data_IF_040810706569
#
_entry.id   IF_040810706569
#
_cell.length_a   1.000
_cell.length_b   1.000
_cell.length_c   1.000
_cell.angle_alpha   90.00
_cell.angle_beta   90.00
_cell.angle_gamma   90.00
#
_symmetry.space_group_name_H-M   'P 1'
#
loop_
_entity.id
_entity.type
_entity.pdbx_description
1 polymer ?
#
# COMPACT_ATOMS: atom_id res chain seq x y z
N UNK A 1 -15.62 -0.37 0.61
CA UNK A 1 -14.52 0.00 1.53
C UNK A 1 -13.20 -1.08 1.38
N UNK A 2 -13.28 -2.11 1.93
CA UNK A 2 -12.10 -3.29 2.14
C UNK A 2 -11.52 -3.19 0.93
N UNK A 3 -12.02 -3.52 -0.46
CA UNK A 3 -11.42 -3.64 -1.82
C UNK A 3 -10.28 -2.31 -1.78
N UNK A 4 -10.71 -1.42 -1.71
CA UNK A 4 -9.98 -0.11 -2.11
C UNK A 4 -9.32 -0.18 -1.14
N UNK A 5 -9.14 0.08 -0.10
CA UNK A 5 -7.55 -0.29 0.78
C UNK A 5 -6.48 -1.72 0.34
N UNK A 6 -7.36 -2.27 0.06
CA UNK A 6 -6.27 -3.58 -0.65
C UNK A 6 -5.60 -3.01 -1.57
N UNK A 7 -6.48 -2.45 -2.64
CA UNK A 7 -6.12 -1.84 -3.90
C UNK A 7 -5.23 -0.56 -3.79
N UNK A 8 -5.57 0.41 -2.48
CA UNK A 8 -4.30 1.28 -2.39
C UNK A 8 -2.95 0.41 -1.81
N UNK A 9 -2.77 -0.26 -0.87
CA UNK A 9 -1.82 -1.05 -0.27
C UNK A 9 -1.02 -1.47 -1.44
N UNK A 10 -1.75 -2.09 -3.16
CA UNK A 10 -1.07 -2.18 -3.59
C UNK A 10 -0.01 -1.05 -4.28
N UNK A 11 -1.12 -0.21 -4.96
CA UNK A 11 -0.72 1.03 -5.56
C UNK A 11 0.41 1.47 -4.84
N UNK A 12 0.50 1.75 -3.82
CA UNK A 12 1.65 1.86 -2.89
C UNK A 12 2.75 1.39 -2.95
N UNK A 13 2.60 -0.18 -3.13
CA UNK A 13 3.91 -1.17 -3.48
C UNK A 13 4.62 -1.12 -4.59
N UNK A 14 3.62 -0.91 -5.48
CA UNK A 14 3.95 -0.26 -7.23
C UNK A 14 4.29 0.73 -7.45
N UNK A 15 4.11 1.33 -6.43
CA UNK A 15 4.48 3.14 -6.62
C UNK A 15 3.87 3.57 -7.73
N UNK A 16 2.38 3.30 -8.32
CA UNK A 16 1.75 3.75 -9.08
C UNK A 16 1.01 5.22 -8.89
N UNK A 17 1.57 6.41 -9.28
CA UNK A 17 0.73 7.71 -8.86
C UNK A 17 -0.45 7.66 -8.85
N UNK A 18 -1.10 7.87 -10.39
CA UNK A 18 -2.26 7.52 -10.36
C UNK A 18 -2.79 6.69 -9.68
N UNK A 19 -2.63 5.19 -9.85
CA UNK A 19 -3.51 4.43 -9.10
C UNK A 19 -3.56 4.84 -7.32
N UNK A 20 -2.95 5.32 -6.71
CA UNK A 20 -2.86 5.69 -5.26
C UNK A 20 -3.62 6.79 -5.16
N UNK A 21 -3.88 8.00 -6.22
CA UNK A 21 -5.32 8.85 -5.77
C UNK A 21 -6.17 8.36 -6.02
N UNK A 22 -6.24 7.33 -7.34
CA UNK A 22 -7.65 6.84 -7.74
C UNK A 22 -8.28 5.84 -6.46
N UNK A 23 -7.47 4.92 -5.81
CA UNK A 23 -7.67 4.23 -4.68
C UNK A 23 -8.06 4.70 -3.32
N UNK A 24 -7.37 5.90 -3.24
CA UNK A 24 -7.63 6.80 -2.00
C UNK A 24 -8.57 7.53 -1.85
N UNK A 25 -9.17 7.77 -3.40
CA UNK A 25 -10.22 8.88 -3.36
C UNK A 25 -11.50 7.52 -3.23
N UNK A 26 -11.49 6.26 -3.59
CA UNK A 26 -12.29 5.67 -3.68
C UNK A 26 -12.54 4.81 -2.14
N UNK A 27 -11.22 4.89 -1.31
CA UNK A 27 -11.46 4.15 -0.25
C UNK A 27 -12.25 5.66 0.79
N UNK A 28 -11.99 6.89 0.68
CA UNK A 28 -12.35 7.62 1.58
C UNK A 28 -13.95 7.81 0.91
N UNK A 29 -14.33 7.80 -0.45
CA UNK A 29 -15.80 7.91 -0.47
C UNK A 29 -16.53 6.66 -0.08
N UNK A 30 -15.34 5.58 0.47
CA UNK A 30 -16.29 4.46 1.22
C UNK A 30 -15.94 4.55 2.64
N UNK A 31 -15.98 5.57 3.05
CA UNK A 31 -15.87 5.68 4.36
C UNK A 31 -14.32 5.19 5.35
N UNK A 32 -13.35 5.41 4.28
CA UNK A 32 -12.27 5.02 5.20
C UNK A 32 -11.52 6.31 5.81
N UNK A 33 -11.34 6.28 6.93
CA UNK A 33 -10.05 6.96 7.84
C UNK A 33 -8.71 7.50 7.38
N UNK A 34 -8.37 8.52 7.47
CA UNK A 34 -6.65 8.61 7.45
C UNK A 34 -5.92 7.51 8.15
N UNK A 35 -6.38 6.93 9.67
CA UNK A 35 -5.32 6.13 10.23
C UNK A 35 -5.56 4.73 9.43
N UNK A 36 -7.17 4.51 8.70
CA UNK A 36 -6.88 2.79 8.04
C UNK A 36 -6.00 3.42 6.93
N UNK A 37 -5.79 4.25 6.00
CA UNK A 37 -5.05 4.97 4.80
C UNK A 37 -3.62 5.03 5.46
N UNK A 38 -3.59 5.56 6.23
CA UNK A 38 -2.11 5.16 6.73
C UNK A 38 -1.68 3.74 7.45
N UNK A 39 -2.37 3.08 8.36
CA UNK A 39 -1.89 2.12 8.56
C UNK A 39 -1.53 0.96 7.20
N UNK A 40 -2.37 1.09 5.97
CA UNK A 40 -2.41 0.21 4.73
C UNK A 40 -1.12 0.69 4.20
N UNK A 41 -0.61 1.71 4.27
CA UNK A 41 0.77 2.30 3.32
C UNK A 41 1.74 1.87 4.25
N UNK A 42 1.53 1.93 5.51
CA UNK A 42 2.79 1.58 6.25
C UNK A 42 3.28 -0.12 6.34
N UNK A 43 1.38 -1.28 6.35
CA UNK A 43 2.10 -2.53 6.19
C UNK A 43 2.67 -2.44 4.94
N UNK A 44 2.32 -2.64 3.72
CA UNK A 44 2.77 -1.93 2.77
C UNK A 44 4.36 -1.84 2.44
N UNK A 45 4.69 -0.43 3.18
CA UNK A 45 6.07 -0.25 3.38
C UNK A 45 6.78 -1.21 3.99
N UNK A 46 6.42 -1.90 4.99
CA UNK A 46 7.25 -2.88 5.75
C UNK A 46 7.50 -4.03 4.72
N UNK A 47 6.36 -4.74 4.06
CA UNK A 47 6.44 -5.71 3.24
C UNK A 47 7.35 -5.76 2.09
N UNK A 48 7.52 -4.41 1.81
CA UNK A 48 8.46 -3.75 0.49
C UNK A 48 9.90 -4.30 0.84
N UNK A 49 9.89 -3.71 2.44
CA UNK A 49 11.48 -3.74 3.09
C UNK A 49 11.64 -4.89 3.09
N UNK A 50 10.86 -5.51 3.89
CA UNK A 50 11.36 -6.94 4.27
C UNK A 50 11.49 -7.90 3.28
N UNK A 51 10.47 -7.75 2.11
CA UNK A 51 11.18 -8.38 0.50
C UNK A 51 12.44 -8.00 -0.14
N UNK A 52 12.89 -6.50 0.00
CA UNK A 52 14.21 -6.14 -0.21
C UNK A 52 15.27 -7.08 0.48
N UNK A 53 15.11 -7.02 1.87
CA UNK A 53 16.16 -7.79 3.05
C UNK A 53 16.05 -9.64 3.04
N UNK A 54 15.21 -9.75 2.37
CA UNK A 54 15.17 -11.19 2.18
C UNK A 54 16.01 -11.67 0.77
N UNK A 55 15.93 -10.82 -0.07
CA UNK A 55 16.10 -11.36 -1.11
C UNK A 55 18.26 -10.93 -1.45
N UNK A 56 18.12 -9.69 -0.48
CA UNK A 56 19.41 -9.72 -0.36
C UNK A 56 20.96 -10.74 0.19
N UNK A 57 19.80 -11.94 0.92
CA UNK A 57 20.86 -12.79 1.25
C UNK A 57 21.05 -14.03 -0.28
N UNK A 58 20.55 -13.65 -1.13
CA UNK A 58 20.91 -14.49 -2.38
C UNK A 58 21.69 -13.39 -3.22
N UNK A 59 22.21 -12.39 -3.05
CA UNK A 59 23.09 -11.61 -3.68
C UNK A 59 24.52 -11.77 -3.57
N UNK A 60 24.67 -12.33 -2.51
CA UNK A 60 26.63 -13.20 -2.06
C UNK A 60 26.02 -14.39 -1.89
#
# INVERSE_FOLDING_TARGET
MQKQIIALAVAVTTQCPYCIAIHTKQAREAGATDAQLAEAALVAAAIRAGGAVTHATHMF
#
